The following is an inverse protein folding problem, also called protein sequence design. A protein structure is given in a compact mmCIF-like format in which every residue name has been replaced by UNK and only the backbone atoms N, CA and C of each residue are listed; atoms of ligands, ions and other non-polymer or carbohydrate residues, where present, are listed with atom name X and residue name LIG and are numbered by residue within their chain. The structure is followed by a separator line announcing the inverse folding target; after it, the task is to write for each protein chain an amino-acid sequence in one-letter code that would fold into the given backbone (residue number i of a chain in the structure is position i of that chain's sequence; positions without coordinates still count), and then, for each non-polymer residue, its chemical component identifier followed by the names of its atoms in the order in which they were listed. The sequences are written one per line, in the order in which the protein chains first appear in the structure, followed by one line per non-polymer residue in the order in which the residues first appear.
data_IF_371862912061
#
_entry.id   IF_371862912061
#
_cell.length_a   1.000
_cell.length_b   1.000
_cell.length_c   1.000
_cell.angle_alpha   90.00
_cell.angle_beta   90.00
_cell.angle_gamma   90.00
#
_symmetry.space_group_name_H-M   'P 1'
#
loop_
_entity.id
_entity.type
_entity.pdbx_description
1 polymer ?
#
# COMPACT_ATOMS: atom_id res chain seq x y z
N UNK A 1 34.31 -23.53 34.22
CA UNK A 1 34.72 -22.02 33.50
C UNK A 1 33.79 -21.03 33.57
N UNK A 2 34.36 -20.04 34.52
CA UNK A 2 33.35 -19.05 34.86
C UNK A 2 33.67 -18.04 34.27
N UNK A 3 32.71 -17.18 32.92
CA UNK A 3 32.91 -15.89 32.29
C UNK A 3 32.81 -14.89 33.54
N UNK A 4 33.40 -14.16 33.83
CA UNK A 4 33.01 -12.73 34.15
C UNK A 4 32.76 -11.73 33.39
N UNK A 5 32.00 -11.20 33.03
CA UNK A 5 31.48 -9.71 32.49
C UNK A 5 31.55 -8.53 32.95
N UNK A 6 32.41 -7.87 32.38
CA UNK A 6 32.74 -6.52 33.06
C UNK A 6 32.03 -5.47 31.90
N UNK A 7 31.44 -5.01 33.16
CA UNK A 7 30.13 -4.14 32.84
C UNK A 7 31.05 -2.43 32.56
N UNK A 8 30.72 -1.58 32.10
CA UNK A 8 31.95 -0.48 31.66
C UNK A 8 30.60 0.70 31.66
N UNK A 9 30.37 2.17 32.36
CA UNK A 9 29.37 2.97 32.15
C UNK A 9 29.57 3.87 31.37
N UNK A 10 28.98 4.47 30.00
CA UNK A 10 28.72 4.94 29.69
C UNK A 10 28.55 6.50 30.05
N UNK A 11 29.32 7.76 29.38
CA UNK A 11 29.72 8.81 29.31
C UNK A 11 28.10 9.41 29.32
N UNK A 12 27.37 10.56 30.07
CA UNK A 12 26.09 10.96 29.76
C UNK A 12 26.48 12.23 29.06
N UNK A 13 26.08 12.55 27.97
CA UNK A 13 26.06 13.64 27.45
C UNK A 13 25.21 14.76 27.87
N UNK A 14 25.53 15.87 28.11
CA UNK A 14 24.48 16.85 28.54
C UNK A 14 24.49 17.67 27.24
N UNK A 15 23.15 17.83 26.76
CA UNK A 15 22.64 18.66 25.72
C UNK A 15 22.07 19.80 26.56
N UNK A 16 22.75 20.72 26.33
CA UNK A 16 23.01 22.69 26.58
C UNK A 16 21.69 22.75 25.52
N UNK A 17 20.68 23.48 26.05
CA UNK A 17 19.18 24.00 25.44
C UNK A 17 19.63 25.37 25.94
N UNK A 18 19.98 25.70 24.26
CA UNK A 18 20.30 27.41 23.90
C UNK A 18 18.86 27.73 23.51
N UNK A 19 18.05 28.53 24.40
CA UNK A 19 17.22 29.71 23.99
C UNK A 19 17.68 30.52 22.85
N UNK A 20 17.08 30.98 21.74
CA UNK A 20 16.77 32.23 21.22
C UNK A 20 15.46 32.60 21.02
N UNK A 21 15.51 33.77 21.43
CA UNK A 21 14.41 34.28 21.21
C UNK A 21 14.39 35.94 20.04
N UNK A 22 13.44 36.34 19.46
CA UNK A 22 13.58 37.43 18.82
C UNK A 22 13.15 37.17 17.46
N UNK A 23 12.42 38.07 16.65
CA UNK A 23 11.67 39.03 16.54
C UNK A 23 10.46 38.87 15.19
N UNK A 24 9.28 39.43 15.47
CA UNK A 24 8.74 39.60 14.38
C UNK A 24 8.77 41.14 13.68
N UNK A 25 9.31 40.85 12.77
CA UNK A 25 9.15 42.41 11.79
C UNK A 25 7.76 42.20 11.15
N UNK A 26 6.67 42.49 11.06
CA UNK A 26 5.52 43.12 10.25
C UNK A 26 5.47 44.58 9.93
N UNK A 27 5.89 44.42 8.30
CA UNK A 27 5.61 45.47 7.50
C UNK A 27 3.84 44.91 7.01
N UNK A 28 3.62 46.87 6.55
CA UNK A 28 2.26 47.30 6.17
C UNK A 28 2.13 47.29 4.65
N UNK A 29 0.75 47.26 5.10
CA UNK A 29 -0.37 47.18 3.99
C UNK A 29 0.01 48.60 3.03
N UNK A 30 -0.09 48.59 1.80
CA UNK A 30 -0.37 49.52 0.93
C UNK A 30 -1.52 49.62 -0.18
N UNK A 31 -2.76 50.38 -0.25
CA UNK A 31 -3.39 50.51 -1.34
C UNK A 31 -3.42 52.23 -2.69
N UNK A 32 -3.38 51.98 -3.40
CA UNK A 32 -3.75 52.69 -4.42
C UNK A 32 -4.63 52.62 -5.88
N UNK A 33 -5.65 52.46 -5.78
CA UNK A 33 -6.14 53.57 -7.05
C UNK A 33 -5.70 53.00 -8.41
N UNK A 34 -6.51 53.71 -9.42
CA UNK A 34 -8.16 54.24 -9.89
C UNK A 34 -7.91 53.24 -11.63
N UNK A 35 -9.31 53.24 -11.94
CA UNK A 35 -9.79 53.63 -13.21
C UNK A 35 -9.20 53.39 -14.34
N UNK A 36 -9.78 52.93 -15.64
CA UNK A 36 -11.05 52.69 -16.27
C UNK A 36 -11.37 52.52 -17.98
N UNK A 37 -12.20 52.25 -18.38
CA UNK A 37 -12.95 52.19 -19.92
C UNK A 37 -11.85 51.11 -20.71
N UNK A 38 -12.91 50.22 -20.98
CA UNK A 38 -13.70 50.47 -22.04
C UNK A 38 -12.79 49.55 -23.50
N UNK A 39 -13.64 48.76 -24.14
CA UNK A 39 -14.79 48.28 -24.79
C UNK A 39 -14.60 46.87 -25.80
N UNK A 40 -15.39 46.19 -25.34
CA UNK A 40 -15.85 45.40 -26.79
C UNK A 40 -15.15 44.17 -27.21
N UNK A 41 -16.33 43.23 -26.75
CA UNK A 41 -15.71 42.05 -27.63
C UNK A 41 -16.34 40.23 -27.22
N UNK A 42 -17.69 40.18 -27.85
CA UNK A 42 -18.20 38.60 -27.18
C UNK A 42 -17.43 37.81 -27.25
N UNK A 43 -17.65 36.69 -26.35
CA UNK A 43 -18.05 35.16 -26.89
C UNK A 43 -18.42 34.47 -25.34
N UNK A 44 -19.24 33.88 -25.56
CA UNK A 44 -19.90 33.00 -24.29
C UNK A 44 -18.93 32.47 -23.47
N UNK A 45 -19.35 32.91 -21.97
CA UNK A 45 -19.09 32.44 -21.03
C UNK A 45 -19.75 30.94 -20.69
N UNK A 46 -18.95 29.73 -21.51
CA UNK A 46 -18.87 28.41 -21.58
C UNK A 46 -18.58 28.17 -19.85
N UNK A 47 -19.38 27.94 -19.35
CA UNK A 47 -19.09 26.89 -17.71
C UNK A 47 -18.52 26.13 -17.66
N UNK A 48 -17.19 26.32 -17.48
CA UNK A 48 -15.82 25.32 -17.57
C UNK A 48 -16.30 24.55 -15.86
N UNK A 49 -17.20 23.57 -16.13
CA UNK A 49 -17.25 22.43 -14.65
C UNK A 49 -16.17 21.25 -15.40
N UNK A 50 -15.39 21.75 -16.14
CA UNK A 50 -14.47 20.27 -16.31
C UNK A 50 -13.38 20.07 -15.92
N UNK A 51 -12.84 20.24 -14.66
CA UNK A 51 -11.45 20.25 -14.27
C UNK A 51 -11.00 19.52 -12.96
N UNK A 52 -11.65 18.01 -12.67
CA UNK A 52 -11.14 17.43 -11.84
C UNK A 52 -11.50 16.06 -12.24
N UNK A 53 -12.85 16.03 -12.50
CA UNK A 53 -13.80 14.31 -12.69
C UNK A 53 -12.77 14.05 -13.93
N UNK A 54 -13.10 14.93 -14.77
CA UNK A 54 -13.00 14.40 -16.14
C UNK A 54 -11.34 14.21 -16.32
N UNK A 55 -10.07 14.36 -16.10
CA UNK A 55 -8.68 14.40 -15.26
C UNK A 55 -8.59 12.98 -14.86
N UNK A 56 -9.39 12.94 -14.04
CA UNK A 56 -9.20 11.55 -12.74
C UNK A 56 -9.78 10.33 -13.99
N UNK A 57 -11.46 10.78 -14.69
CA UNK A 57 -11.47 9.59 -15.64
C UNK A 57 -10.43 8.72 -16.66
N UNK A 58 -9.84 10.32 -17.54
CA UNK A 58 -8.45 9.94 -18.40
C UNK A 58 -7.51 9.18 -17.55
N UNK A 59 -7.14 9.74 -16.35
CA UNK A 59 -6.36 8.78 -15.81
C UNK A 59 -6.63 7.32 -15.51
N UNK A 60 -7.86 6.88 -14.84
CA UNK A 60 -8.21 5.68 -14.88
C UNK A 60 -8.31 4.76 -16.35
N UNK A 61 -8.77 5.40 -17.34
CA UNK A 61 -8.96 4.73 -18.95
C UNK A 61 -7.30 4.42 -19.03
N UNK A 62 -6.02 5.52 -18.90
CA UNK A 62 -4.94 5.42 -19.07
C UNK A 62 -4.01 3.75 -18.12
N UNK A 63 -4.59 3.63 -16.82
CA UNK A 63 -4.32 2.93 -16.22
C UNK A 63 -4.93 1.35 -16.13
N UNK A 64 -5.55 1.55 -16.52
CA UNK A 64 -6.58 0.24 -16.86
C UNK A 64 -5.85 -0.22 -18.36
N UNK A 65 -5.93 0.58 -19.28
CA UNK A 65 -5.25 0.37 -20.37
C UNK A 65 -3.29 -0.24 -20.35
N UNK A 66 -2.99 0.46 -19.51
CA UNK A 66 -1.90 -0.87 -19.12
C UNK A 66 -1.65 -1.59 -18.35
N UNK A 67 -2.56 -1.60 -17.19
CA UNK A 67 -3.15 -3.21 -16.71
C UNK A 67 -3.76 -4.18 -17.91
N UNK A 68 -4.45 -3.96 -18.78
CA UNK A 68 -4.89 -4.67 -19.91
C UNK A 68 -4.03 -5.11 -21.11
N UNK A 69 -2.78 -4.12 -21.48
CA UNK A 69 -1.69 -4.70 -22.46
C UNK A 69 -1.00 -5.41 -21.80
N UNK A 70 -0.25 -5.10 -20.24
CA UNK A 70 1.29 -5.47 -19.90
C UNK A 70 0.95 -6.46 -18.76
N UNK A 71 -0.51 -7.10 -18.17
CA UNK A 71 -0.67 -7.63 -17.31
C UNK A 71 -1.53 -8.73 -17.68
N UNK A 72 -2.82 -8.17 -18.18
CA UNK A 72 -3.99 -9.53 -18.51
C UNK A 72 -3.24 -11.17 -19.40
N UNK A 73 -2.48 -11.03 -20.02
CA UNK A 73 -1.63 -11.84 -20.64
C UNK A 73 -1.38 -13.29 -19.96
N UNK A 74 -1.26 -13.03 -18.33
CA UNK A 74 -0.82 -13.83 -17.41
C UNK A 74 -1.66 -13.67 -16.07
N UNK A 75 -2.58 -12.77 -16.17
CA UNK A 75 -3.14 -12.54 -15.32
C UNK A 75 -4.82 -12.40 -15.79
N UNK A 76 -5.33 -13.39 -15.94
CA UNK A 76 -6.43 -13.43 -16.82
C UNK A 76 -7.89 -13.32 -16.01
N UNK A 77 -9.06 -12.85 -16.15
CA UNK A 77 -9.81 -12.98 -15.59
C UNK A 77 -10.38 -13.78 -14.28
N UNK A 78 -9.78 -14.88 -14.18
CA UNK A 78 -10.31 -15.70 -13.58
C UNK A 78 -9.52 -16.76 -13.04
N UNK A 79 -7.61 -16.34 -13.62
CA UNK A 79 -6.54 -17.19 -13.17
C UNK A 79 -5.52 -16.27 -13.37
N UNK A 80 -4.30 -16.60 -12.40
CA UNK A 80 -3.11 -16.27 -13.10
C UNK A 80 -1.68 -16.36 -12.09
N UNK A 81 -0.74 -16.60 -12.05
CA UNK A 81 0.68 -16.50 -11.03
C UNK A 81 0.04 -16.33 -9.87
N UNK A 82 0.43 -16.93 -8.61
CA UNK A 82 0.05 -17.08 -7.29
C UNK A 82 -1.36 -16.41 -7.07
N UNK A 83 -2.13 -16.93 -7.39
CA UNK A 83 -3.81 -16.40 -7.58
C UNK A 83 -4.15 -15.55 -7.88
N UNK A 84 -3.19 -14.20 -8.20
CA UNK A 84 -3.30 -13.06 -8.28
C UNK A 84 -4.13 -13.56 -10.37
N UNK A 85 -5.21 -12.33 -10.02
CA UNK A 85 -6.27 -12.45 -10.97
C UNK A 85 -6.92 -11.06 -11.69
N UNK A 86 -7.55 -11.03 -12.76
CA UNK A 86 -8.78 -9.87 -12.93
C UNK A 86 -8.02 -8.77 -12.48
N UNK A 87 -6.94 -8.23 -13.18
CA UNK A 87 -6.05 -6.97 -13.02
C UNK A 87 -6.65 -6.27 -13.50
N UNK A 88 -7.93 -5.75 -14.51
CA UNK A 88 -8.27 -4.81 -14.95
C UNK A 88 -10.06 -4.75 -14.10
N UNK A 89 -10.62 -5.31 -12.83
CA UNK A 89 -11.24 -4.91 -12.46
C UNK A 89 -11.06 -4.42 -10.95
N UNK A 90 -11.02 -2.51 -11.46
CA UNK A 90 -10.71 -1.68 -9.52
C UNK A 90 -11.24 -2.24 -8.53
N UNK A 91 -12.57 -2.92 -8.49
CA UNK A 91 -13.06 -3.20 -7.25
C UNK A 91 -12.57 -4.77 -6.57
N UNK A 92 -11.86 -5.62 -7.75
CA UNK A 92 -11.72 -6.93 -7.60
C UNK A 92 -10.39 -6.69 -7.23
N UNK A 93 -9.24 -5.53 -7.46
CA UNK A 93 -8.01 -5.06 -7.07
C UNK A 93 -8.10 -4.42 -6.08
N UNK A 94 -9.17 -3.45 -5.52
CA UNK A 94 -9.19 -3.17 -4.46
C UNK A 94 -9.67 -4.30 -2.95
N UNK A 95 -10.70 -4.96 -3.39
CA UNK A 95 -11.44 -5.65 -2.55
C UNK A 95 -10.18 -6.98 -2.01
N UNK A 96 -9.11 -6.91 -3.23
CA UNK A 96 -8.10 -8.14 -2.77
C UNK A 96 -6.86 -7.89 -2.21
N UNK A 97 -6.85 -6.30 -1.66
CA UNK A 97 -5.80 -5.69 -1.59
C UNK A 97 -4.63 -5.44 -2.54
N UNK A 98 -4.51 -5.77 -3.40
CA UNK A 98 -3.32 -6.11 -4.72
C UNK A 98 -3.22 -4.07 -4.89
N UNK A 99 -4.25 -3.35 -4.86
CA UNK A 99 -4.17 -1.90 -4.99
C UNK A 99 -4.77 -1.27 -3.44
N UNK A 100 -4.41 0.05 -3.09
CA UNK A 100 -4.80 0.46 -2.04
C UNK A 100 -5.08 2.06 -2.42
N UNK A 101 -6.15 2.31 -2.68
CA UNK A 101 -6.74 3.73 -2.90
C UNK A 101 -6.14 4.94 -1.90
N UNK A 102 -5.32 5.78 -2.27
CA UNK A 102 -4.82 6.81 -1.86
C UNK A 102 -3.54 6.34 -1.15
N UNK A 103 -2.90 4.95 -1.45
CA UNK A 103 -1.69 4.68 -1.08
C UNK A 103 -0.65 4.15 -1.95
N UNK A 104 0.05 4.82 -2.81
CA UNK A 104 0.69 3.61 -3.81
C UNK A 104 1.73 2.98 -3.13
N UNK A 105 2.30 3.16 -1.78
CA UNK A 105 3.37 1.99 -1.52
C UNK A 105 2.85 1.15 -0.96
N UNK A 106 1.94 1.20 -0.30
CA UNK A 106 0.79 -0.14 0.14
C UNK A 106 0.49 -1.18 -1.00
N UNK A 107 0.57 -0.41 -2.28
CA UNK A 107 0.23 -1.32 -3.14
C UNK A 107 0.97 -2.34 -3.87
N UNK A 108 0.32 -3.40 -4.11
CA UNK A 108 1.03 -4.94 -4.30
C UNK A 108 1.98 -4.42 -5.75
N UNK A 109 0.30 -4.24 -6.46
CA UNK A 109 0.94 -4.25 -7.57
C UNK A 109 1.66 -3.15 -8.12
N UNK A 110 2.03 -2.27 -7.62
CA UNK A 110 3.53 -1.12 -7.52
C UNK A 110 4.84 -1.58 -6.72
N UNK A 111 4.13 -1.94 -5.48
CA UNK A 111 5.59 -2.91 -5.10
C UNK A 111 6.20 -4.22 -6.05
N UNK A 112 5.42 -4.70 -6.78
CA UNK A 112 5.81 -5.82 -7.54
C UNK A 112 6.53 -5.24 -9.38
N UNK A 113 6.13 -4.23 -9.04
CA UNK A 113 6.36 -3.42 -10.39
C UNK A 113 7.60 -2.95 -9.96
N UNK A 114 7.83 -1.84 -9.34
CA UNK A 114 9.15 -0.52 -8.97
C UNK A 114 10.25 -1.74 -8.41
N UNK A 115 9.68 -2.92 -8.11
CA UNK A 115 11.38 -3.88 -7.60
C UNK A 115 11.37 -5.09 -9.09
N UNK A 116 10.94 -4.28 -9.82
CA UNK A 116 11.82 -5.11 -11.62
C UNK A 116 10.77 -6.74 -11.50
N UNK A 117 10.16 -7.16 -10.49
CA UNK A 117 9.37 -8.49 -10.99
C UNK A 117 7.83 -8.77 -11.94
N UNK A 118 7.59 -7.59 -12.35
CA UNK A 118 6.52 -7.49 -12.89
C UNK A 118 6.83 -6.53 -13.84
N UNK A 119 5.94 -6.65 -15.03
CA UNK A 119 5.90 -8.13 -15.81
C UNK A 119 7.03 -8.67 -15.96
N UNK A 120 7.02 -10.38 -16.11
CA UNK A 120 8.36 -11.18 -16.63
C UNK A 120 9.02 -11.42 -17.45
N UNK A 121 8.60 -10.68 -19.01
CA UNK A 121 9.13 -10.23 -19.73
C UNK A 121 10.33 -8.43 -19.75
N UNK A 122 10.21 -8.22 -18.62
CA UNK A 122 11.21 -7.00 -18.78
C UNK A 122 10.59 -5.75 -17.70
N UNK A 123 11.27 -5.01 -16.90
CA UNK A 123 10.46 -3.53 -15.82
C UNK A 123 9.17 -2.94 -17.12
N UNK A 124 8.14 -2.48 -16.32
CA UNK A 124 7.40 -2.05 -17.40
C UNK A 124 7.83 -0.26 -17.53
N UNK A 125 7.54 0.21 -18.48
CA UNK A 125 7.89 1.78 -18.72
C UNK A 125 7.67 2.76 -17.52
N UNK A 126 8.51 3.05 -17.36
CA UNK A 126 8.50 4.56 -16.54
C UNK A 126 7.53 5.50 -15.82
N UNK A 127 7.18 6.07 -17.44
CA UNK A 127 5.75 6.56 -17.76
C UNK A 127 4.85 6.03 -17.07
N UNK A 128 4.33 4.75 -17.52
CA UNK A 128 3.40 3.88 -17.22
C UNK A 128 3.46 3.51 -15.34
N UNK A 129 4.15 3.20 -14.54
CA UNK A 129 4.53 3.13 -13.46
C UNK A 129 4.08 4.35 -12.65
N UNK A 130 4.59 5.47 -13.21
CA UNK A 130 3.79 6.75 -12.83
C UNK A 130 2.68 6.74 -12.67
N UNK A 131 2.33 6.45 -13.65
CA UNK A 131 1.21 6.63 -14.34
C UNK A 131 -0.26 5.83 -13.24
N UNK A 132 0.26 4.68 -13.02
CA UNK A 132 -0.55 3.39 -12.11
C UNK A 132 -0.47 4.01 -11.06
N UNK A 133 0.58 4.87 -10.23
CA UNK A 133 1.21 5.52 -9.13
C UNK A 133 0.50 6.89 -8.88
N UNK A 134 0.39 7.53 -9.99
CA UNK A 134 -0.94 8.96 -10.02
C UNK A 134 -2.18 8.26 -9.25
N UNK A 135 -2.71 7.19 -10.63
CA UNK A 135 -3.74 6.94 -10.74
C UNK A 135 -4.46 6.09 -9.22
N UNK A 136 -3.13 5.26 -8.52
CA UNK A 136 -3.66 5.00 -6.78
C UNK A 136 -3.83 5.97 -5.98
N UNK A 137 -2.77 6.98 -6.11
CA UNK A 137 -2.91 8.02 -5.27
C UNK A 137 -3.87 8.61 -5.69
N UNK A 138 -4.97 9.24 -6.42
CA UNK A 138 -5.83 9.89 -7.03
C UNK A 138 -6.79 9.06 -6.80
N UNK A 139 -6.73 7.97 -5.59
CA UNK A 139 -7.91 6.82 -5.19
C UNK A 139 -8.22 5.69 -5.93
N UNK A 140 -7.89 5.57 -7.04
CA UNK A 140 -7.81 4.25 -8.16
C UNK A 140 -9.32 4.28 -8.65
N UNK A 141 -9.95 5.15 -8.77
CA UNK A 141 -11.43 5.41 -8.97
C UNK A 141 -11.59 4.72 -10.30
N UNK A 142 -12.71 4.01 -10.14
CA UNK A 142 -13.19 3.02 -10.98
C UNK A 142 -13.95 3.89 -12.32
N UNK A 143 -13.76 3.06 -13.84
CA UNK A 143 -14.65 4.25 -14.55
C UNK A 143 -16.24 4.08 -14.12
N UNK A 144 -16.74 5.56 -13.82
CA UNK A 144 -17.68 5.80 -13.31
C UNK A 144 -18.91 5.44 -14.53
N UNK A 145 -19.91 5.20 -15.08
CA UNK A 145 -21.24 5.96 -15.23
C UNK A 145 -21.61 6.70 -15.31
N UNK A 146 -22.19 8.01 -16.27
CA UNK A 146 -22.13 9.03 -16.01
C UNK A 146 -22.83 10.30 -15.77
N UNK A 147 -22.97 9.08 -13.77
CA UNK A 147 -24.11 10.04 -13.10
C UNK A 147 -23.22 10.23 -11.74
N UNK A 148 -22.70 11.24 -11.61
CA UNK A 148 -21.48 11.80 -10.71
C UNK A 148 -21.67 11.78 -9.63
N UNK A 149 -20.88 11.42 -8.72
CA UNK A 149 -20.86 10.29 -7.26
C UNK A 149 -19.81 9.44 -7.01
N UNK A 150 -18.66 8.99 -7.64
CA UNK A 150 -18.07 8.06 -7.05
C UNK A 150 -17.13 9.38 -6.10
N UNK A 151 -18.10 9.01 -4.45
CA UNK A 151 -16.68 8.64 -3.61
C UNK A 151 -15.85 7.23 -3.86
N UNK A 152 -14.44 8.01 -4.20
CA UNK A 152 -13.59 6.25 -4.05
C UNK A 152 -13.64 5.31 -3.12
N UNK A 153 -14.03 4.25 -4.19
CA UNK A 153 -14.22 2.81 -3.44
C UNK A 153 -13.59 3.15 -1.73
N UNK A 154 -14.42 2.87 -0.76
CA UNK A 154 -13.55 3.18 0.29
C UNK A 154 -13.93 1.70 0.57
N UNK A 155 -12.29 0.84 0.87
CA UNK A 155 -12.48 -0.25 1.51
C UNK A 155 -13.73 -0.11 2.16
N UNK A 156 -14.90 -1.13 2.20
CA UNK A 156 -15.42 -1.77 3.22
C UNK A 156 -14.58 -1.99 4.78
N UNK A 157 -14.71 -1.63 5.63
CA UNK A 157 -13.51 -2.35 6.96
C UNK A 157 -13.72 -3.82 7.05
N UNK A 158 -12.33 -4.29 6.23
CA UNK A 158 -12.09 -5.60 5.92
C UNK A 158 -12.32 -5.90 7.25
N UNK A 159 -13.07 -6.58 7.66
CA UNK A 159 -13.44 -7.19 8.89
C UNK A 159 -12.31 -8.93 9.26
N UNK A 160 -11.08 -8.33 9.62
CA UNK A 160 -10.04 -9.32 9.65
C UNK A 160 -10.66 -10.68 10.38
N UNK A 161 -11.14 -11.27 10.00
CA UNK A 161 -10.69 -12.57 10.82
C UNK A 161 -10.30 -13.23 11.52
N UNK A 162 -9.86 -14.43 13.06
CA UNK A 162 -8.59 -15.15 13.22
C UNK A 162 -9.16 -16.16 12.33
N UNK A 163 -9.12 -16.31 11.09
CA UNK A 163 -8.85 -18.00 10.53
C UNK A 163 -7.66 -18.18 9.31
N UNK A 164 -7.25 -19.06 9.16
CA UNK A 164 -6.38 -19.24 8.23
C UNK A 164 -6.90 -18.52 6.54
N UNK A 165 -7.91 -18.66 6.41
CA UNK A 165 -8.55 -18.53 4.75
C UNK A 165 -8.44 -16.76 4.60
N UNK A 166 -8.98 -16.27 6.03
CA UNK A 166 -8.74 -14.52 6.24
C UNK A 166 -7.53 -14.23 6.25
N UNK A 167 -6.33 -14.72 7.15
CA UNK A 167 -5.22 -14.07 7.35
C UNK A 167 -4.55 -14.61 5.95
N UNK A 168 -4.62 -15.85 5.22
CA UNK A 168 -4.02 -16.08 3.74
C UNK A 168 -4.36 -15.05 2.69
N UNK A 169 -5.23 -14.41 2.83
CA UNK A 169 -6.20 -13.65 1.70
C UNK A 169 -5.80 -12.34 2.17
N UNK A 170 -5.83 -12.19 3.49
CA UNK A 170 -5.43 -10.55 3.59
C UNK A 170 -3.91 -10.08 4.65
N UNK A 171 -3.24 -10.88 4.47
CA UNK A 171 -1.96 -10.88 5.04
C UNK A 171 -0.84 -11.87 4.33
N UNK A 172 -0.77 -12.98 4.25
CA UNK A 172 0.04 -13.83 3.79
C UNK A 172 0.59 -13.77 2.42
N UNK A 173 -0.29 -13.89 1.41
CA UNK A 173 -0.37 -13.59 0.40
C UNK A 173 -0.06 -12.15 -0.32
N UNK A 174 -0.44 -10.86 0.45
CA UNK A 174 0.15 -9.56 -0.03
C UNK A 174 0.92 -9.63 0.68
N UNK A 175 1.78 -9.55 1.78
CA UNK A 175 2.49 -8.95 2.51
C UNK A 175 3.95 -10.13 3.06
N UNK A 176 3.42 -11.72 1.84
CA UNK A 176 4.97 -12.67 2.86
C UNK A 176 5.36 -13.28 1.10
N UNK A 177 4.49 -13.65 0.43
CA UNK A 177 4.52 -14.81 -0.48
C UNK A 177 5.65 -14.28 -1.75
N UNK A 178 5.26 -12.70 -1.95
CA UNK A 178 6.58 -12.31 -2.85
C UNK A 178 7.72 -12.31 -2.57
N UNK A 179 8.12 -12.44 -1.49
CA UNK A 179 9.34 -13.40 -1.21
C UNK A 179 10.13 -14.85 -0.46
N UNK A 180 8.62 -14.85 0.38
CA UNK A 180 8.53 -16.37 0.95
C UNK A 180 7.20 -17.26 0.32
N UNK A 181 7.68 -17.47 -0.59
CA UNK A 181 6.86 -18.94 -1.15
C UNK A 181 7.38 -20.13 -1.30
N UNK A 182 6.82 -21.51 -1.41
CA UNK A 182 7.73 -22.44 -1.79
C UNK A 182 8.62 -22.11 -3.12
N UNK A 183 8.35 -21.77 -3.99
CA UNK A 183 9.43 -21.32 -4.92
C UNK A 183 10.33 -20.20 -4.91
N UNK A 184 10.18 -19.78 -3.91
CA UNK A 184 11.28 -18.39 -3.16
C UNK A 184 11.33 -18.55 -2.00
N UNK A 185 12.39 -19.49 -1.46
CA UNK A 185 11.91 -19.67 0.30
C UNK A 185 13.32 -18.68 1.12
N UNK A 186 12.94 -17.15 0.49
CA UNK A 186 13.91 -16.61 1.51
C UNK A 186 14.18 -16.99 2.71
N UNK A 187 15.26 -16.91 3.44
CA UNK A 187 15.64 -17.62 5.02
C UNK A 187 14.96 -19.05 5.20
N UNK A 188 14.49 -20.06 4.02
CA UNK A 188 13.88 -21.10 4.12
C UNK A 188 12.86 -21.46 4.85
N UNK A 189 11.87 -19.90 4.95
CA UNK A 189 10.50 -19.69 5.16
C UNK A 189 9.61 -19.85 3.70
N UNK A 190 8.04 -20.68 4.03
CA UNK A 190 6.81 -19.92 2.75
C UNK A 190 6.17 -19.77 3.54
N UNK A 191 4.86 -18.92 3.31
CA UNK A 191 3.49 -18.82 3.56
C UNK A 191 2.41 -18.40 2.58
N UNK A 192 2.84 -19.36 1.69
CA UNK A 192 1.84 -19.64 0.33
C UNK A 192 0.70 -20.87 0.68
N UNK A 193 1.07 -21.61 1.77
CA UNK A 193 0.30 -22.91 2.41
C UNK A 193 0.24 -23.18 3.41
N UNK A 194 -0.62 -23.35 4.34
CA UNK A 194 -1.06 -24.00 5.76
C UNK A 194 0.27 -24.38 6.58
N UNK A 195 0.58 -25.50 5.55
CA UNK A 195 1.79 -26.50 6.10
C UNK A 195 3.03 -25.95 6.19
N UNK A 196 3.36 -24.96 5.25
CA UNK A 196 4.41 -23.89 5.22
C UNK A 196 4.47 -23.18 6.49
N UNK A 197 3.33 -22.49 6.48
CA UNK A 197 3.35 -21.53 7.28
C UNK A 197 3.15 -21.91 8.63
N UNK A 198 3.15 -23.34 9.22
CA UNK A 198 2.78 -23.53 10.58
C UNK A 198 4.25 -24.04 11.03
N UNK A 199 5.25 -23.76 9.96
CA UNK A 199 6.50 -24.25 10.08
C UNK A 199 7.53 -23.22 10.85
N UNK A 200 7.05 -22.06 10.92
CA UNK A 200 6.99 -20.72 12.01
C UNK A 200 6.16 -20.40 12.96
N UNK A 201 5.24 -21.17 13.55
CA UNK A 201 3.97 -20.78 14.21
C UNK A 201 3.88 -22.02 15.44
N UNK A 202 3.70 -21.88 16.12
CA UNK A 202 3.76 -22.58 17.87
C UNK A 202 2.46 -22.30 18.11
N UNK A 203 1.53 -23.07 17.52
CA UNK A 203 -0.17 -23.55 17.76
C UNK A 203 -0.33 -22.93 19.63
N UNK A 204 -1.09 -22.08 19.42
CA UNK A 204 -1.59 -21.30 21.25
C UNK A 204 -0.48 -20.47 21.90
N UNK A 205 1.14 -20.48 20.98
CA UNK A 205 1.81 -19.46 21.80
C UNK A 205 2.30 -18.77 21.25
N UNK A 206 1.82 -17.08 20.62
CA UNK A 206 2.34 -15.73 19.62
C UNK A 206 3.46 -15.50 20.14
N UNK A 207 4.01 -15.17 21.35
CA UNK A 207 5.26 -15.12 21.87
C UNK A 207 6.03 -16.06 21.54
N UNK A 208 5.89 -17.34 21.10
CA UNK A 208 6.69 -18.45 20.60
C UNK A 208 6.72 -19.16 19.12
N UNK A 209 6.11 -18.23 18.43
CA UNK A 209 6.35 -18.36 17.21
C UNK A 209 6.59 -17.35 16.12
N UNK A 210 7.60 -17.97 15.62
CA UNK A 210 8.99 -16.77 15.03
C UNK A 210 8.13 -15.96 13.53
N UNK A 211 6.78 -16.41 13.25
CA UNK A 211 6.07 -15.37 12.26
C UNK A 211 5.44 -14.24 13.12
N UNK A 212 4.93 -14.55 14.14
CA UNK A 212 4.39 -13.72 15.07
C UNK A 212 5.46 -12.61 15.51
N UNK A 213 6.48 -13.06 16.17
CA UNK A 213 7.12 -11.83 16.90
C UNK A 213 8.50 -11.36 15.53
N UNK A 214 8.73 -11.65 14.46
CA UNK A 214 9.68 -10.58 13.47
C UNK A 214 8.65 -9.85 13.07
N UNK A 215 7.17 -10.31 12.75
CA UNK A 215 5.89 -9.21 12.41
C UNK A 215 5.78 -8.17 13.34
N UNK A 216 5.77 -8.80 14.79
CA UNK A 216 5.79 -7.52 16.22
C UNK A 216 6.87 -6.64 16.01
N UNK A 217 7.83 -7.18 15.73
CA UNK A 217 9.51 -6.82 16.01
C UNK A 217 9.60 -5.34 14.56
N UNK A 218 9.27 -5.73 13.75
CA UNK A 218 8.87 -4.85 12.49
C UNK A 218 10.08 -5.23 11.33
N UNK A 219 10.90 -6.20 11.67
CA UNK A 219 11.76 -6.81 11.21
C UNK A 219 11.00 -7.13 9.83
N UNK A 220 9.76 -7.81 9.76
CA UNK A 220 8.90 -8.31 8.83
C UNK A 220 7.58 -7.74 8.80
N UNK A 221 7.64 -7.20 7.31
CA UNK A 221 8.03 -7.18 6.00
C UNK A 221 9.35 -6.33 6.01
N UNK A 222 10.26 -6.56 5.70
CA UNK A 222 11.45 -5.40 5.67
C UNK A 222 11.05 -4.33 4.63
N UNK A 223 12.13 -2.92 4.77
CA UNK A 223 11.77 -2.32 4.19
C UNK A 223 11.99 -2.21 2.53
N UNK A 224 11.65 -1.76 1.85
CA UNK A 224 10.73 -0.48 1.81
C UNK A 224 8.94 -0.65 2.18
N UNK A 225 8.96 -2.61 2.46
CA UNK A 225 7.48 -2.57 2.64
C UNK A 225 7.30 -2.60 3.57
N UNK A 226 5.40 -1.79 3.57
CA UNK A 226 4.82 -1.78 5.19
C UNK A 226 4.66 -2.58 6.10
N UNK A 227 5.08 -2.47 7.63
CA UNK A 227 5.02 -3.25 8.94
C UNK A 227 3.18 -3.89 8.74
N UNK A 228 3.06 -5.00 9.15
CA UNK A 228 1.72 -5.25 9.94
C UNK A 228 1.27 -4.20 10.66
N UNK A 229 -0.56 -3.42 10.62
CA UNK A 229 -1.10 -2.63 11.38
C UNK A 229 -0.70 -3.36 12.89
N UNK A 230 -1.53 -2.59 14.14
CA UNK A 230 -1.61 -3.41 15.47
C UNK A 230 -3.04 -4.26 15.44
N UNK A 231 -3.84 -4.06 14.91
CA UNK A 231 -5.30 -4.55 14.22
C UNK A 231 -4.91 -6.15 12.95
N UNK A 232 -3.69 -6.00 12.47
CA UNK A 232 -3.74 -7.13 11.56
C UNK A 232 -2.64 -7.89 12.81
N UNK A 233 -1.74 -7.58 13.43
CA UNK A 233 -1.02 -8.52 14.25
C UNK A 233 -1.86 -8.55 15.36
N UNK A 234 -2.96 -8.30 15.89
CA UNK A 234 -4.14 -8.52 17.08
C UNK A 234 -4.95 -9.81 16.45
N UNK A 235 -5.39 -9.94 15.14
CA UNK A 235 -6.08 -10.74 14.58
C UNK A 235 -4.54 -12.19 14.32
N UNK A 236 -3.92 -11.94 14.32
CA UNK A 236 -2.85 -12.75 13.55
C UNK A 236 -2.84 -13.97 15.39
N UNK A 237 -2.33 -13.14 16.37
CA UNK A 237 -2.25 -13.31 17.62
C UNK A 237 -3.53 -13.97 18.04
N UNK A 238 -4.38 -13.91 17.66
CA UNK A 238 -6.06 -14.77 18.14
C UNK A 238 -5.91 -15.65 17.01
N UNK A 239 -5.72 -16.03 15.89
CA UNK A 239 -5.43 -17.13 15.16
C UNK A 239 -4.66 -17.94 16.03
N UNK A 240 -3.20 -17.75 16.23
CA UNK A 240 -2.12 -18.44 17.16
C UNK A 240 -2.98 -18.93 18.10
N UNK A 241 -3.19 -18.02 19.15
CA UNK A 241 -3.59 -18.49 20.38
C UNK A 241 -5.22 -19.75 20.00
N UNK A 242 -6.00 -19.41 18.94
CA UNK A 242 -7.15 -20.23 18.94
C UNK A 242 -6.43 -21.78 18.53
N UNK A 243 -5.12 -22.23 18.95
CA UNK A 243 -4.28 -23.16 18.09
C UNK A 243 -3.85 -23.06 16.23
N UNK A 244 -4.32 -21.77 15.81
CA UNK A 244 -3.72 -22.02 14.35
C UNK A 244 -4.32 -22.65 13.56
N UNK A 245 -6.00 -22.85 13.60
CA UNK A 245 -6.60 -23.93 12.73
C UNK A 245 -6.14 -24.15 11.25
N UNK A 246 -6.82 -24.87 10.26
CA UNK A 246 -6.53 -24.67 8.90
C UNK A 246 -8.16 -24.42 8.58
N UNK A 247 -8.62 -23.23 8.51
CA UNK A 247 -10.27 -22.48 8.51
C UNK A 247 -10.02 -21.49 7.56
#
# INVERSE_FOLDING_TARGET
MRIEYRFTPSRIFRVGVMLLALTSIGCARNPLTNGGGGSSGASALGNGSGTAASLDSGLTTEALTILQNNCSACHTSSSGPAGIYNLTDVNHLVSNRLIVPGNPDASLILQSIEAGRMPPGGALAIGDQQLLRQWILGGAVAPSDPAGGSTPPSLPPVVLEPTYSSLSKNIFVPYCVSCHSTNQKTEGYAFDNYANVMKSVRAGFPNRSLLYTITQSGEMPRNPYPTLTSEQLQVLSNWIVAGAPNN
#
